data_IF_411431725433
#
_entry.id   IF_411431725433
#
_cell.length_a   1.000
_cell.length_b   1.000
_cell.length_c   1.000
_cell.angle_alpha   90.00
_cell.angle_beta   90.00
_cell.angle_gamma   90.00
#
_symmetry.space_group_name_H-M   'P 1'
#
loop_
_entity.id
_entity.type
_entity.pdbx_description
1 polymer ?
#
# COMPACT_ATOMS: atom_id res chain seq x y z
N UNK A 1 -4.74 4.69 14.80
CA UNK A 1 -5.70 4.27 13.78
C UNK A 1 -5.68 2.98 13.70
N UNK A 2 -4.99 2.07 13.23
CA UNK A 2 -4.64 1.27 12.72
C UNK A 2 -4.58 0.02 14.12
N UNK A 3 -3.65 0.05 15.29
CA UNK A 3 -3.50 -0.56 16.53
C UNK A 3 -4.77 -0.18 17.14
N UNK A 4 -5.63 0.44 17.13
CA UNK A 4 -6.74 0.36 17.69
C UNK A 4 -7.71 -0.28 17.17
N UNK A 5 -7.50 -0.58 16.26
CA UNK A 5 -8.65 -1.87 15.49
C UNK A 5 -7.80 -3.34 15.29
N UNK A 6 -6.73 -3.54 15.93
CA UNK A 6 -5.76 -4.52 15.93
C UNK A 6 -5.46 -4.86 14.53
N UNK A 7 -5.29 -3.87 13.70
CA UNK A 7 -4.85 -3.83 12.55
C UNK A 7 -3.43 -4.11 12.30
N UNK A 8 -2.63 -4.90 11.73
CA UNK A 8 -0.93 -4.73 12.06
C UNK A 8 -0.65 -3.88 10.56
N UNK A 9 0.57 -2.78 10.84
CA UNK A 9 0.40 -2.29 9.43
C UNK A 9 1.91 -1.69 9.53
N UNK A 10 2.23 -2.10 8.39
CA UNK A 10 3.83 -2.28 8.03
C UNK A 10 4.01 -1.41 6.51
N UNK A 11 4.95 -0.60 6.41
CA UNK A 11 5.59 0.59 5.46
C UNK A 11 6.80 0.19 5.01
N UNK A 12 6.85 -0.11 3.95
CA UNK A 12 8.41 -0.31 3.52
C UNK A 12 8.62 0.75 2.31
N UNK A 13 10.00 1.27 2.34
CA UNK A 13 10.17 2.03 1.14
C UNK A 13 11.25 1.16 0.08
N UNK A 14 10.95 0.96 -1.18
CA UNK A 14 11.78 0.24 -2.39
C UNK A 14 13.65 1.18 -1.80
N UNK A 15 14.19 0.28 -1.36
CA UNK A 15 15.45 0.84 -1.03
C UNK A 15 16.58 0.82 -2.68
N UNK A 16 16.27 -0.49 -3.22
CA UNK A 16 16.97 -0.99 -4.50
C UNK A 16 16.27 -0.85 -5.79
N UNK A 17 16.32 -0.11 -6.32
CA UNK A 17 15.74 -0.30 -8.04
C UNK A 17 16.47 -0.57 -8.91
N UNK A 18 17.54 -1.59 -8.82
CA UNK A 18 18.00 -3.01 -10.04
C UNK A 18 17.46 -3.34 -10.20
N UNK A 19 17.31 -4.19 -11.59
CA UNK A 19 16.97 -5.58 -11.63
C UNK A 19 18.05 -6.45 -11.74
N UNK A 20 17.68 -7.95 -11.30
CA UNK A 20 18.24 -9.16 -11.47
C UNK A 20 18.03 -9.83 -12.66
N UNK A 21 19.23 -10.70 -13.41
CA UNK A 21 18.68 -10.95 -14.34
C UNK A 21 17.27 -12.09 -14.04
N UNK A 22 16.33 -12.27 -14.89
CA UNK A 22 15.27 -12.78 -15.05
C UNK A 22 14.38 -12.35 -13.65
N UNK A 23 14.67 -11.36 -12.95
CA UNK A 23 13.51 -10.64 -12.62
C UNK A 23 13.49 -9.15 -12.98
N UNK A 24 12.29 -8.96 -12.42
CA UNK A 24 11.91 -6.87 -12.47
C UNK A 24 11.60 -6.62 -11.33
N UNK A 25 12.14 -5.57 -11.45
CA UNK A 25 11.59 -4.69 -10.06
C UNK A 25 10.91 -4.26 -9.93
N UNK A 26 10.22 -4.12 -8.80
CA UNK A 26 8.54 -3.59 -8.71
C UNK A 26 8.35 -1.94 -9.33
N UNK A 27 9.58 -1.22 -9.11
CA UNK A 27 9.51 0.43 -9.88
C UNK A 27 9.07 0.31 -11.35
N UNK A 28 9.61 -0.88 -11.98
CA UNK A 28 8.79 -0.87 -13.32
C UNK A 28 7.12 -1.09 -13.63
N UNK A 29 6.88 -2.05 -12.68
CA UNK A 29 5.59 -2.53 -12.40
C UNK A 29 4.71 -1.40 -12.29
N UNK A 30 5.03 -0.61 -11.49
CA UNK A 30 4.45 0.82 -11.02
C UNK A 30 4.84 1.99 -11.49
N UNK A 31 5.35 1.88 -12.75
CA UNK A 31 5.90 3.01 -13.99
C UNK A 31 6.35 3.88 -13.22
N UNK A 32 7.39 3.95 -12.31
CA UNK A 32 8.27 5.18 -11.45
C UNK A 32 9.40 5.33 -12.13
N UNK A 33 9.78 6.24 -12.24
CA UNK A 33 11.20 6.95 -11.73
C UNK A 33 11.96 6.67 -11.36
N UNK A 34 13.27 5.93 -11.86
CA UNK A 34 14.19 6.02 -11.05
C UNK A 34 14.30 6.52 -9.86
N UNK A 35 14.66 8.04 -10.40
CA UNK A 35 15.86 9.31 -10.09
C UNK A 35 15.01 9.94 -9.12
N UNK A 36 13.65 10.02 -9.63
CA UNK A 36 12.91 11.24 -8.77
C UNK A 36 11.81 10.89 -8.15
N UNK A 37 11.28 9.46 -8.26
CA UNK A 37 9.62 8.85 -7.22
C UNK A 37 10.59 7.76 -6.49
N UNK A 38 9.91 7.61 -5.12
CA UNK A 38 9.82 6.68 -3.60
C UNK A 38 8.31 5.71 -4.21
N UNK A 39 8.81 4.42 -3.99
CA UNK A 39 7.92 3.49 -4.30
C UNK A 39 7.83 2.85 -2.74
N UNK A 40 6.86 3.22 -2.50
CA UNK A 40 6.43 2.74 -1.18
C UNK A 40 5.02 1.65 -1.14
N UNK A 41 5.33 0.48 0.02
CA UNK A 41 4.69 -0.74 -0.34
C UNK A 41 3.84 -0.34 1.36
N UNK A 42 2.55 -0.78 1.44
CA UNK A 42 2.00 -0.70 2.65
C UNK A 42 1.18 -2.20 2.94
N UNK A 43 2.18 -3.11 3.98
CA UNK A 43 1.35 -4.80 3.85
C UNK A 43 0.31 -4.07 5.38
N UNK A 44 -0.96 -4.33 5.12
CA UNK A 44 -2.12 -4.51 6.49
C UNK A 44 -2.69 -6.10 6.12
N UNK A 45 -1.78 -6.52 7.83
CA UNK A 45 -2.71 -7.68 8.06
C UNK A 45 -3.29 -8.08 8.84
N UNK A 46 -4.57 -8.17 8.88
CA UNK A 46 -6.01 -8.38 9.53
C UNK A 46 -5.93 -10.19 10.40
N UNK A 47 -6.99 -10.05 10.99
CA UNK A 47 -6.65 -11.07 12.19
C UNK A 47 -7.68 -12.26 11.21
N UNK A 48 -8.50 -12.28 10.12
CA UNK A 48 -9.06 -13.02 8.84
C UNK A 48 -10.22 -12.04 8.17
N UNK A 49 -10.52 -12.50 7.07
CA UNK A 49 -11.44 -11.86 5.84
C UNK A 49 -12.74 -10.85 6.39
N UNK A 50 -13.30 -11.65 7.44
CA UNK A 50 -14.22 -10.80 8.36
C UNK A 50 -13.51 -9.63 9.07
N UNK A 51 -12.80 -9.29 9.80
CA UNK A 51 -12.49 -8.34 10.66
C UNK A 51 -11.75 -7.69 9.70
N UNK A 52 -11.08 -8.27 8.46
CA UNK A 52 -10.77 -7.14 7.23
C UNK A 52 -12.20 -6.45 6.20
N UNK A 53 -12.57 -7.33 6.31
CA UNK A 53 -13.75 -6.41 5.53
C UNK A 53 -15.13 -5.54 6.49
N UNK A 54 -15.13 -5.61 7.97
CA UNK A 54 -15.09 -4.63 8.66
C UNK A 54 -14.56 -3.39 9.08
N UNK A 55 -12.92 -3.65 8.82
CA UNK A 55 -12.56 -2.49 9.08
C UNK A 55 -12.40 -1.91 7.91
N UNK A 56 -12.47 -2.13 6.42
CA UNK A 56 -12.33 -1.18 5.35
C UNK A 56 -13.68 -0.39 5.54
N UNK A 57 -15.21 -1.34 5.60
CA UNK A 57 -16.43 -0.47 5.83
C UNK A 57 -16.07 0.49 6.66
N UNK A 58 -15.60 0.42 7.83
CA UNK A 58 -15.30 1.14 8.99
C UNK A 58 -15.06 2.65 8.69
N UNK A 59 -13.73 2.09 8.20
CA UNK A 59 -12.51 3.31 7.45
C UNK A 59 -13.14 4.22 6.04
N UNK A 60 -14.00 3.57 5.32
CA UNK A 60 -14.48 3.69 4.22
C UNK A 60 -15.74 4.51 4.83
N UNK A 61 -16.16 5.22 5.97
CA UNK A 61 -17.17 5.92 6.46
C UNK A 61 -16.78 6.84 7.17
N UNK A 62 -15.68 6.79 7.46
CA UNK A 62 -14.53 8.07 8.40
C UNK A 62 -13.97 9.04 7.76
N UNK A 63 -14.39 10.29 8.34
CA UNK A 63 -13.97 11.15 7.42
C UNK A 63 -12.29 11.69 7.66
N UNK A 64 -11.76 11.17 8.75
CA UNK A 64 -10.75 11.81 8.76
C UNK A 64 -9.93 10.63 7.99
N UNK A 65 -9.87 9.46 7.79
CA UNK A 65 -9.78 8.43 6.61
C UNK A 65 -9.82 8.79 5.60
N UNK A 66 -10.84 9.31 5.07
CA UNK A 66 -11.19 9.75 3.33
C UNK A 66 -10.14 11.21 3.28
N UNK A 67 -10.14 11.60 4.01
CA UNK A 67 -9.49 13.12 4.00
C UNK A 67 -7.58 13.04 3.65
N UNK A 68 -7.66 12.26 4.62
CA UNK A 68 -6.08 11.26 4.94
C UNK A 68 -5.79 10.47 3.73
N UNK A 69 -6.66 9.81 2.80
CA UNK A 69 -6.81 9.16 1.97
C UNK A 69 -6.33 10.25 0.77
N UNK A 70 -7.12 11.30 0.79
CA UNK A 70 -7.12 12.45 -0.38
C UNK A 70 -6.50 13.17 -0.21
N UNK A 71 -5.72 13.49 0.79
CA UNK A 71 -4.36 14.04 0.72
C UNK A 71 -2.99 13.08 0.31
N UNK A 72 -3.15 11.47 0.94
CA UNK A 72 -1.88 11.13 0.37
C UNK A 72 -2.10 11.02 -1.61
N UNK A 73 -2.78 10.98 -2.32
CA UNK A 73 -3.64 10.77 -3.38
C UNK A 73 -3.06 11.85 -4.19
N UNK A 74 -3.10 12.95 -3.23
CA UNK A 74 -2.36 14.45 -4.22
C UNK A 74 -0.99 14.25 -4.03
N UNK A 75 -0.10 13.00 -3.49
CA UNK A 75 1.29 13.05 -3.29
C UNK A 75 1.70 12.28 -4.44
N UNK A 76 0.46 11.44 -4.46
CA UNK A 76 1.31 10.54 -6.13
C UNK A 76 1.94 11.31 -7.47
N UNK A 77 3.07 11.12 -7.55
CA UNK A 77 3.41 11.59 -9.76
C UNK A 77 1.74 11.26 -10.47
N UNK A 78 1.54 11.88 -11.42
CA UNK A 78 1.26 12.05 -12.21
C UNK A 78 1.70 10.71 -13.06
N UNK A 79 1.12 9.91 -13.59
CA UNK A 79 0.86 8.77 -13.92
C UNK A 79 1.71 7.31 -13.36
N UNK A 80 1.64 7.82 -11.89
CA UNK A 80 2.14 6.44 -11.39
C UNK A 80 0.95 5.73 -11.10
N UNK A 81 1.34 4.41 -11.05
CA UNK A 81 0.06 3.50 -10.40
C UNK A 81 -0.14 3.22 -9.42
N UNK A 82 -1.29 2.86 -8.22
CA UNK A 82 -1.24 2.33 -6.88
C UNK A 82 -1.26 0.89 -7.52
N UNK A 83 -1.05 -0.09 -6.98
CA UNK A 83 -1.34 -1.29 -7.36
C UNK A 83 -1.84 -1.93 -5.67
N UNK A 84 -2.86 -2.86 -5.63
CA UNK A 84 -3.36 -2.89 -4.57
C UNK A 84 -3.72 -5.06 -4.71
N UNK A 85 -3.62 -5.78 -3.87
CA UNK A 85 -4.15 -6.80 -3.63
C UNK A 85 -4.30 -7.43 -2.50
N UNK A 86 -5.51 -8.49 -2.19
CA UNK A 86 -5.46 -9.46 -1.05
C UNK A 86 -4.54 -10.54 -1.18
N UNK A 87 -4.11 -11.15 -0.08
CA UNK A 87 -2.97 -12.58 0.08
C UNK A 87 -3.50 -13.12 1.06
N UNK A 88 -3.61 -14.74 0.98
CA UNK A 88 -3.91 -15.29 1.89
C UNK A 88 -2.24 -15.69 2.50
N UNK A 89 -2.65 -16.02 4.18
CA UNK A 89 -1.17 -16.17 4.74
C UNK A 89 -1.33 -18.22 4.13
N UNK A 90 0.21 -18.42 3.45
CA UNK A 90 -0.03 -19.59 3.11
C UNK A 90 1.05 -20.68 4.53
N UNK A 91 1.66 -19.99 5.73
CA UNK A 91 2.57 -20.71 6.69
C UNK A 91 2.25 -20.17 7.84
#
# INVERSE_FOLDING_TARGET
MFEKEEVHYELFRLAVKTSWEGFENISKSVSASVDNEDVWITIMSYKDKKHRDEFVAKMSNDKECQQGYEEWARLLSPNSKVITGEFDRQL
#
